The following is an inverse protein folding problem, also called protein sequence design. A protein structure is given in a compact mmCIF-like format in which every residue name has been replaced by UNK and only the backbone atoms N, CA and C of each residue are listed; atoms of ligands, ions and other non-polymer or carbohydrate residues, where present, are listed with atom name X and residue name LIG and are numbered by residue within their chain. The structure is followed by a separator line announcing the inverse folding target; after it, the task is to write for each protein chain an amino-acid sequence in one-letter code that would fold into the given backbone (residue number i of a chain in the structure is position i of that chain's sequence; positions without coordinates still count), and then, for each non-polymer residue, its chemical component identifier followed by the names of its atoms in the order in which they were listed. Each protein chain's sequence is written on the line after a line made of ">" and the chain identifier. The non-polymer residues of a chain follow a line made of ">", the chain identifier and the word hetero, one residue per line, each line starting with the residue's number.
data_IF_683062401151
#
_entry.id   IF_683062401151
#
_cell.length_a   1.000
_cell.length_b   1.000
_cell.length_c   1.000
_cell.angle_alpha   90.00
_cell.angle_beta   90.00
_cell.angle_gamma   90.00
#
_symmetry.space_group_name_H-M   'P 1'
#
loop_
_entity.id
_entity.type
_entity.pdbx_description
1 polymer ?
#
# COMPACT_ATOMS: atom_id res chain seq x y z
N UNK A 1 -6.91 -12.06 -4.34
CA UNK A 1 -6.71 -10.68 -3.48
C UNK A 1 -6.89 -11.09 -2.43
N UNK A 2 -4.79 -10.50 -1.59
CA UNK A 2 -5.09 -11.15 -0.02
C UNK A 2 -6.08 -10.02 0.85
N UNK A 3 -5.83 -10.75 2.43
CA UNK A 3 -6.32 -9.59 3.54
C UNK A 3 -5.57 -7.93 3.77
N UNK A 4 -4.40 -8.21 3.96
CA UNK A 4 -3.40 -6.99 3.77
C UNK A 4 -4.09 -6.26 2.10
N UNK A 5 -3.53 -6.99 1.08
CA UNK A 5 -4.11 -5.85 -0.19
C UNK A 5 -5.57 -4.93 0.15
N UNK A 6 -6.29 -5.62 1.03
CA UNK A 6 -7.50 -4.89 1.02
C UNK A 6 -7.71 -4.32 2.15
N UNK A 7 -6.92 -3.89 2.84
CA UNK A 7 -6.68 -3.41 4.49
C UNK A 7 -6.00 -2.07 3.94
N UNK A 8 -4.78 -2.56 3.10
CA UNK A 8 -3.95 -1.32 2.57
C UNK A 8 -4.69 -0.30 1.66
N UNK A 9 -5.71 -0.90 0.98
CA UNK A 9 -6.29 -0.01 -0.06
C UNK A 9 -7.83 0.34 0.40
N UNK A 10 -7.79 0.32 1.59
CA UNK A 10 -8.89 1.24 2.91
C UNK A 10 -8.20 2.06 3.44
N UNK A 11 -7.34 1.73 4.32
CA UNK A 11 -6.24 2.79 4.85
C UNK A 11 -5.48 4.08 3.87
N UNK A 12 -5.20 3.18 2.68
CA UNK A 12 -4.69 5.00 1.88
C UNK A 12 -5.90 5.57 1.75
N UNK A 13 -6.64 5.55 1.26
CA UNK A 13 -8.08 6.40 1.38
C UNK A 13 -8.64 7.17 2.49
N UNK A 14 -9.02 6.55 3.76
CA UNK A 14 -8.92 6.72 4.96
C UNK A 14 -8.55 8.33 5.77
N UNK A 15 -9.54 9.02 5.55
CA UNK A 15 -9.69 10.61 6.44
C UNK A 15 -9.44 10.71 7.99
N UNK A 16 -10.38 9.87 8.54
CA UNK A 16 -11.14 9.64 9.78
C UNK A 16 -9.98 9.12 10.98
N UNK A 17 -8.67 9.02 10.69
CA UNK A 17 -7.50 8.60 11.49
C UNK A 17 -6.57 9.95 11.49
N UNK A 18 -5.98 10.15 12.38
CA UNK A 18 -5.38 11.05 13.43
C UNK A 18 -3.91 10.72 13.42
N UNK A 19 -3.63 9.38 13.33
CA UNK A 19 -2.58 8.78 14.02
C UNK A 19 -2.25 7.58 13.00
N UNK A 20 -0.51 7.30 13.31
CA UNK A 20 -0.15 6.26 12.38
C UNK A 20 -0.60 4.64 12.58
N UNK A 21 -0.85 4.31 11.68
CA UNK A 21 -1.59 2.64 11.76
C UNK A 21 -0.07 1.84 11.61
N UNK A 22 -0.10 0.81 12.54
CA UNK A 22 1.20 -0.23 12.43
C UNK A 22 0.50 -1.37 12.50
N UNK A 23 1.23 -1.97 11.10
CA UNK A 23 0.68 -3.44 11.21
C UNK A 23 1.66 -4.59 10.77
N UNK A 24 1.69 -5.40 11.94
CA UNK A 24 2.89 -6.34 11.90
C UNK A 24 2.31 -7.46 11.44
N UNK A 25 3.29 -8.33 11.44
CA UNK A 25 3.53 -9.77 11.09
C UNK A 25 2.66 -10.13 9.55
N UNK A 26 2.98 -8.74 8.24
CA UNK A 26 2.81 -9.05 6.76
C UNK A 26 3.30 -10.15 6.15
N UNK A 27 2.62 -10.51 5.33
CA UNK A 27 3.18 -11.44 4.51
C UNK A 27 3.69 -10.24 3.39
N UNK A 28 4.81 -10.03 2.65
CA UNK A 28 5.49 -9.25 1.90
C UNK A 28 5.73 -9.68 0.54
N UNK A 29 4.62 -10.06 0.21
CA UNK A 29 4.88 -10.62 -1.56
C UNK A 29 5.57 -9.53 -2.53
N UNK A 30 5.64 -10.17 -3.67
CA UNK A 30 6.14 -9.83 -4.72
C UNK A 30 4.59 -8.00 -4.77
N UNK A 31 3.69 -8.82 -4.84
CA UNK A 31 2.38 -8.12 -5.79
C UNK A 31 1.85 -7.10 -4.30
N UNK A 32 1.98 -7.43 -2.89
CA UNK A 32 1.83 -6.59 -1.77
C UNK A 32 2.89 -5.30 -1.72
N UNK A 33 4.31 -5.42 -2.46
CA UNK A 33 5.24 -4.46 -2.72
C UNK A 33 4.59 -3.61 -4.15
N UNK A 34 4.10 -4.51 -4.85
CA UNK A 34 4.01 -3.69 -5.85
C UNK A 34 2.57 -3.10 -5.75
N UNK A 35 1.18 -3.00 -5.20
CA UNK A 35 0.72 -2.20 -4.41
C UNK A 35 0.89 -1.24 -3.77
N UNK A 36 2.06 -1.62 -2.67
CA UNK A 36 2.27 -0.19 -1.82
C UNK A 36 2.97 0.78 -3.23
N UNK A 37 3.73 0.55 -3.52
CA UNK A 37 4.37 1.45 -4.83
C UNK A 37 3.47 2.08 -5.86
N UNK A 38 2.24 1.19 -6.44
CA UNK A 38 1.15 2.02 -6.74
C UNK A 38 0.73 3.22 -6.14
N UNK A 39 0.42 2.58 -4.53
CA UNK A 39 -0.88 3.58 -3.80
C UNK A 39 -0.04 4.85 -3.40
N UNK A 40 1.53 4.25 -3.02
CA UNK A 40 2.80 5.82 -3.16
C UNK A 40 2.75 6.70 -4.14
N UNK A 41 2.52 6.08 -5.06
CA UNK A 41 2.42 7.12 -6.19
C UNK A 41 1.39 7.87 -6.66
N UNK A 42 0.30 7.47 -6.28
CA UNK A 42 -0.89 7.60 -6.01
C UNK A 42 -1.29 8.75 -5.22
N UNK A 43 -0.11 9.18 -4.22
CA UNK A 43 -0.13 10.05 -3.12
C UNK A 43 -0.59 9.30 -1.79
N UNK A 44 -0.29 8.09 -1.62
CA UNK A 44 -0.54 7.77 -0.02
C UNK A 44 1.11 7.69 0.48
N UNK A 45 1.19 7.65 1.78
CA UNK A 45 1.90 7.48 2.67
C UNK A 45 2.33 5.89 3.52
N UNK A 46 2.92 4.96 2.76
CA UNK A 46 2.68 4.29 3.12
C UNK A 46 4.45 3.38 3.46
N UNK A 47 4.50 3.33 4.40
CA UNK A 47 6.08 2.49 4.57
C UNK A 47 5.99 0.99 4.98
N UNK A 48 6.89 0.82 3.96
CA UNK A 48 7.06 -1.04 4.49
C UNK A 48 8.59 -0.65 5.02
N UNK A 49 8.22 -1.86 6.58
CA UNK A 49 9.19 -2.16 7.11
C UNK A 49 10.64 -3.38 6.52
N UNK A 50 11.95 -3.32 6.95
CA UNK A 50 12.66 -4.61 7.10
C UNK A 50 11.82 -5.92 8.03
N UNK A 51 11.58 -5.34 9.25
CA UNK A 51 10.85 -7.09 10.14
C UNK A 51 9.60 -7.02 9.77
N UNK A 52 9.13 -7.19 8.35
CA UNK A 52 7.61 -7.38 8.42
C UNK A 52 6.63 -6.43 8.85
N UNK A 53 6.46 -5.44 9.52
CA UNK A 53 5.52 -4.19 9.49
C UNK A 53 5.46 -3.28 8.39
N UNK A 54 4.30 -3.01 8.58
CA UNK A 54 3.54 -1.76 7.27
C UNK A 54 3.40 -0.31 8.06
N UNK A 55 4.04 0.85 8.18
CA UNK A 55 3.29 2.29 8.74
C UNK A 55 2.29 2.60 7.54
N UNK A 56 1.31 2.72 7.78
CA UNK A 56 0.29 3.78 7.35
C UNK A 56 0.13 4.88 7.84
N UNK A 57 0.30 6.04 6.60
CA UNK A 57 -0.10 7.40 7.25
C UNK A 57 -1.50 7.79 6.69
N UNK A 58 -2.69 8.02 7.65
CA UNK A 58 -3.96 7.91 6.61
C UNK A 58 -4.01 9.71 6.52
N UNK A 59 -3.81 9.44 5.30
CA UNK A 59 -3.79 11.11 4.20
C UNK A 59 -4.65 10.79 3.27
N UNK A 60 -5.48 11.73 3.27
CA UNK A 60 -6.60 12.30 1.38
C UNK A 60 -5.36 12.18 0.63
N UNK A 61 -5.60 11.20 -0.34
CA UNK A 61 -5.07 11.11 -1.40
C UNK A 61 -5.20 11.63 -2.22
N UNK A 62 -4.30 12.56 -2.57
CA UNK A 62 -4.21 13.79 -3.97
C UNK A 62 -3.64 13.24 -5.34
N UNK A 63 -4.80 12.59 -5.97
CA UNK A 63 -4.01 11.33 -6.82
C UNK A 63 -3.47 12.86 -7.42
N UNK A 64 -2.08 12.23 -8.06
CA UNK A 64 -0.91 13.61 -8.54
C UNK A 64 -0.62 12.84 -9.86
N UNK A 65 -0.46 11.85 -10.25
CA UNK A 65 -0.92 11.21 -11.53
C UNK A 65 -1.81 9.98 -11.60
N UNK A 66 -2.39 10.11 -13.12
CA UNK A 66 -3.67 9.17 -14.04
C UNK A 66 -3.60 8.37 -14.41
N UNK A 67 -2.05 8.23 -15.12
CA UNK A 67 -1.45 6.86 -15.36
C UNK A 67 -0.48 6.20 -14.17
N UNK A 68 -1.01 4.91 -14.63
CA UNK A 68 -0.28 3.76 -13.69
C UNK A 68 -0.02 2.51 -15.40
N UNK A 69 1.28 1.96 -14.84
CA UNK A 69 1.22 0.60 -15.67
C UNK A 69 1.12 -0.68 -14.72
N UNK A 70 0.13 -1.30 -15.07
CA UNK A 70 0.43 -2.56 -14.49
C UNK A 70 1.22 -3.87 -14.61
N UNK A 71 1.84 -3.70 -13.39
CA UNK A 71 3.09 -4.56 -13.63
C UNK A 71 2.78 -6.18 -14.36
N UNK A 72 3.63 -7.07 -15.21
CA UNK A 72 2.90 -8.45 -15.64
C UNK A 72 3.27 -9.53 -14.18
N UNK A 73 2.42 -10.22 -14.43
CA UNK A 73 2.50 -11.46 -13.65
C UNK A 73 3.79 -12.16 -13.59
N UNK A 74 4.19 -12.50 -12.78
CA UNK A 74 5.88 -13.22 -12.21
C UNK A 74 5.68 -14.17 -12.53
N UNK A 75 4.78 -14.87 -12.13
CA UNK A 75 4.26 -16.48 -11.84
C UNK A 75 4.28 -17.13 -13.58
N UNK A 76 3.85 -16.27 -14.21
CA UNK A 76 3.74 -16.69 -15.64
C UNK A 76 4.85 -16.33 -16.92
N UNK A 77 6.29 -15.55 -16.34
CA UNK A 77 7.26 -15.67 -16.19
C UNK A 77 8.31 -16.65 -16.84
#
# INVERSE_FOLDING_TARGET
>A
MTAIETLLTYLAFADNFDYDINIYQVAIEPHVRNLIKFLNNAGANITLNVDHSIVVKPSKIQIKNHEFTIIPDYIAA
#
